data_IF_095498273937
#
_entry.id   IF_095498273937
#
_cell.length_a   1.000
_cell.length_b   1.000
_cell.length_c   1.000
_cell.angle_alpha   90.00
_cell.angle_beta   90.00
_cell.angle_gamma   90.00
#
_symmetry.space_group_name_H-M   'P 1'
#
loop_
_entity.id
_entity.type
_entity.pdbx_description
1 polymer ?
#
# COMPACT_ATOMS: atom_id res chain seq x y z
N UNK A 1 3.39 22.33 -14.48
CA UNK A 1 3.38 21.89 -12.38
C UNK A 1 3.79 20.45 -12.15
N UNK A 2 4.65 20.14 -11.65
CA UNK A 2 5.08 19.23 -11.22
C UNK A 2 4.15 18.09 -10.53
N UNK A 3 3.17 17.47 -11.09
CA UNK A 3 2.09 16.79 -10.93
C UNK A 3 2.53 15.78 -10.35
N UNK A 4 2.65 15.19 -8.88
CA UNK A 4 3.02 13.81 -8.19
C UNK A 4 1.82 13.62 -7.98
N UNK A 5 0.94 12.33 -8.32
CA UNK A 5 -0.37 11.48 -7.91
C UNK A 5 -0.38 11.27 -6.92
N UNK A 6 0.39 11.05 -6.10
CA UNK A 6 0.93 10.49 -4.00
C UNK A 6 1.52 11.64 -3.98
N UNK A 7 1.09 12.02 -2.21
CA UNK A 7 1.90 12.57 -1.68
C UNK A 7 3.67 12.12 -0.88
N UNK A 8 3.63 10.39 -1.11
CA UNK A 8 4.52 10.14 -0.39
C UNK A 8 5.67 9.61 -1.20
N UNK A 9 6.50 9.61 -0.94
CA UNK A 9 8.16 9.20 -1.84
C UNK A 9 8.69 7.66 -0.79
N UNK A 10 8.99 6.86 -1.39
CA UNK A 10 10.40 6.12 -0.64
C UNK A 10 11.60 6.44 -1.46
N UNK A 11 12.65 6.29 -0.62
CA UNK A 11 13.56 6.68 -0.79
C UNK A 11 15.09 5.40 -0.51
N UNK A 12 15.86 5.39 -1.33
CA UNK A 12 17.13 4.64 -0.80
C UNK A 12 18.03 5.11 -0.31
N UNK A 13 18.28 6.16 -1.19
CA UNK A 13 19.87 6.94 -0.71
C UNK A 13 19.98 8.65 -0.06
N UNK A 14 20.17 8.69 1.25
CA UNK A 14 19.81 10.17 1.73
C UNK A 14 21.14 10.65 1.83
N UNK A 15 21.84 11.80 1.08
CA UNK A 15 23.31 12.33 1.23
C UNK A 15 22.70 13.28 2.13
N UNK A 16 23.75 14.07 2.73
CA UNK A 16 24.20 15.42 3.36
C UNK A 16 25.47 16.01 3.02
N UNK A 17 25.25 17.35 1.87
CA UNK A 17 26.42 17.96 1.54
C UNK A 17 26.05 19.48 2.11
N UNK A 18 25.77 20.39 0.89
CA UNK A 18 25.27 21.54 0.85
C UNK A 18 24.24 21.48 1.85
N UNK A 19 23.12 20.41 1.50
CA UNK A 19 21.74 20.22 2.33
C UNK A 19 21.57 18.60 2.22
N UNK A 20 20.15 18.60 2.81
CA UNK A 20 19.83 16.84 2.81
C UNK A 20 19.21 16.84 1.10
N UNK A 21 19.91 15.70 0.46
CA UNK A 21 19.05 15.12 -0.66
C UNK A 21 18.85 13.98 -0.66
N UNK A 22 17.85 13.38 -1.28
CA UNK A 22 17.48 12.12 -1.72
C UNK A 22 17.66 11.96 -3.02
N UNK A 23 18.73 11.18 -2.96
CA UNK A 23 19.20 10.53 -4.91
C UNK A 23 18.09 9.68 -5.47
N UNK A 24 18.17 8.53 -4.68
CA UNK A 24 16.85 7.81 -5.34
C UNK A 24 15.41 7.77 -4.76
N UNK A 25 14.43 8.21 -5.56
CA UNK A 25 13.07 8.22 -4.85
C UNK A 25 12.11 7.50 -5.95
N UNK A 26 11.27 6.90 -4.98
CA UNK A 26 10.05 6.08 -6.21
C UNK A 26 8.97 6.76 -5.20
N UNK A 27 7.46 7.13 -5.91
CA UNK A 27 6.30 7.90 -5.59
C UNK A 27 6.00 6.62 -5.15
N UNK A 28 5.06 6.49 -3.97
CA UNK A 28 4.28 5.53 -3.49
C UNK A 28 3.15 5.81 -3.12
N UNK A 29 1.83 4.76 -3.41
CA UNK A 29 0.65 5.14 -2.51
C UNK A 29 0.51 4.90 -1.63
N UNK A 30 -0.64 5.49 -0.75
CA UNK A 30 -1.00 5.19 0.55
C UNK A 30 -0.92 3.75 0.66
N UNK A 31 -1.89 2.96 0.48
CA UNK A 31 -2.28 1.63 0.71
C UNK A 31 -0.70 0.68 0.54
N UNK A 32 0.27 0.46 -0.56
CA UNK A 32 1.36 0.10 -0.17
C UNK A 32 2.28 0.16 1.17
N UNK A 33 2.31 1.63 1.39
CA UNK A 33 2.82 2.52 2.83
C UNK A 33 1.72 1.92 3.54
N UNK A 34 0.99 1.39 3.85
CA UNK A 34 -0.28 1.05 5.10
C UNK A 34 -0.49 -0.40 4.96
N UNK A 35 0.31 -1.20 4.14
CA UNK A 35 0.42 -2.73 3.96
C UNK A 35 1.78 -3.02 4.37
N UNK A 36 2.83 -2.83 4.14
CA UNK A 36 4.41 -3.02 4.26
C UNK A 36 4.68 -1.90 5.73
N UNK A 37 3.96 -0.91 6.01
CA UNK A 37 4.51 0.17 7.14
C UNK A 37 4.97 -0.30 8.26
N UNK A 38 5.68 -0.21 9.34
CA UNK A 38 5.64 -0.63 10.66
C UNK A 38 4.74 -0.29 11.44
N UNK A 39 3.76 -1.25 12.37
CA UNK A 39 3.05 -0.37 13.58
C UNK A 39 1.56 0.33 12.97
N UNK A 40 0.86 -0.32 13.12
CA UNK A 40 -0.62 -0.13 12.15
C UNK A 40 -1.69 0.13 13.46
N UNK A 41 -1.86 1.39 13.85
CA UNK A 41 -3.20 1.72 14.75
C UNK A 41 -3.73 2.50 14.43
N UNK A 42 -5.40 2.24 14.75
CA UNK A 42 -6.40 2.56 14.61
C UNK A 42 -6.93 3.48 15.53
N UNK A 43 -7.24 4.71 15.60
CA UNK A 43 -7.77 5.60 16.59
C UNK A 43 -8.83 6.63 16.08
N UNK A 44 -9.69 7.02 16.48
CA UNK A 44 -11.20 7.86 16.28
C UNK A 44 -10.77 9.59 17.32
N UNK A 45 -10.46 10.68 15.94
CA UNK A 45 -10.52 11.88 16.29
C UNK A 45 -11.65 12.50 15.85
N UNK A 46 -12.35 13.07 17.18
CA UNK A 46 -13.72 14.10 16.46
C UNK A 46 -14.77 13.75 15.63
N UNK A 47 -15.33 12.38 15.57
CA UNK A 47 -16.11 11.33 15.10
C UNK A 47 -15.28 11.38 13.40
N UNK A 48 -14.58 11.29 13.15
CA UNK A 48 -13.49 10.71 11.78
C UNK A 48 -12.35 9.63 12.86
N UNK A 49 -12.51 8.55 11.80
CA UNK A 49 -11.56 7.19 12.16
C UNK A 49 -10.40 7.27 10.94
N UNK A 50 -9.32 7.28 11.77
CA UNK A 50 -7.87 7.17 11.08
C UNK A 50 -7.26 5.89 10.92
N UNK A 51 -6.26 5.69 10.83
CA UNK A 51 -5.38 4.55 10.61
C UNK A 51 -3.67 5.01 10.53
N UNK A 52 -3.08 4.80 11.55
CA UNK A 52 -1.95 5.33 11.24
C UNK A 52 -0.48 4.25 11.43
N UNK A 53 0.57 4.32 10.38
CA UNK A 53 1.84 3.88 10.40
C UNK A 53 2.58 4.86 11.45
N UNK A 54 3.10 3.87 12.00
CA UNK A 54 4.70 3.98 12.66
C UNK A 54 4.45 5.74 13.77
N UNK A 55 2.94 5.28 14.37
CA UNK A 55 2.45 7.29 14.83
C UNK A 55 2.62 8.12 14.30
N UNK A 56 3.01 8.72 12.96
CA UNK A 56 3.41 9.49 12.00
C UNK A 56 2.83 9.91 10.71
N UNK A 57 2.38 8.71 10.18
CA UNK A 57 1.75 9.02 8.63
C UNK A 57 0.02 8.23 9.03
N UNK A 58 -0.33 9.19 8.66
CA UNK A 58 -2.08 8.86 9.18
C UNK A 58 -3.05 8.92 7.84
N UNK A 59 -3.79 8.15 7.93
CA UNK A 59 -4.51 8.09 6.78
C UNK A 59 -6.63 7.84 7.04
N UNK A 60 -7.17 8.94 6.55
CA UNK A 60 -8.32 8.77 7.19
C UNK A 60 -8.67 7.09 6.36
N UNK A 61 -9.53 6.58 7.30
CA UNK A 61 -10.01 4.93 7.22
C UNK A 61 -11.19 4.63 8.23
N UNK A 62 -11.86 3.51 7.36
CA UNK A 62 -13.02 3.58 7.85
C UNK A 62 -12.85 2.16 8.71
N UNK A 63 -12.84 1.70 9.72
CA UNK A 63 -12.95 0.84 10.87
C UNK A 63 -12.73 -0.82 9.90
N UNK A 64 -13.61 -1.28 8.95
CA UNK A 64 -13.47 -2.21 8.38
C UNK A 64 -12.51 -2.25 7.32
N UNK A 65 -11.90 -0.94 6.61
CA UNK A 65 -10.89 -1.28 6.07
C UNK A 65 -9.48 -1.18 7.03
N UNK A 66 -9.26 -0.55 8.19
CA UNK A 66 -8.51 -0.79 9.06
C UNK A 66 -8.59 -2.57 9.18
N UNK A 67 -9.21 -3.17 9.55
CA UNK A 67 -9.43 -4.60 10.41
C UNK A 67 -8.93 -5.58 9.07
N UNK A 68 -9.54 -5.15 7.57
CA UNK A 68 -8.87 -6.07 6.54
C UNK A 68 -6.97 -5.72 6.30
N UNK A 69 -6.82 -4.65 6.23
CA UNK A 69 -5.30 -4.40 6.50
C UNK A 69 -4.95 -5.72 7.28
N UNK A 70 -5.25 -5.36 8.63
CA UNK A 70 -4.60 -5.89 9.80
C UNK A 70 -4.68 -7.79 9.55
N UNK A 71 -6.21 -8.35 9.16
CA UNK A 71 -6.00 -9.58 8.95
C UNK A 71 -5.34 -9.97 7.87
N UNK A 72 -5.11 -9.38 6.77
CA UNK A 72 -4.05 -9.46 5.30
C UNK A 72 -2.84 -9.74 6.18
N UNK A 73 -2.27 -8.88 6.76
CA UNK A 73 -0.61 -8.63 7.47
C UNK A 73 -0.59 -9.98 8.25
N UNK A 74 -1.55 -10.36 9.09
CA UNK A 74 -1.50 -11.74 9.87
C UNK A 74 -1.55 -12.55 8.94
N UNK A 75 -2.04 -12.84 8.22
CA UNK A 75 -2.68 -14.00 6.93
C UNK A 75 -0.74 -13.99 6.72
N UNK A 76 -0.46 -12.77 6.05
CA UNK A 76 0.71 -13.02 5.27
C UNK A 76 2.25 -13.29 6.13
N UNK A 77 1.82 -12.97 7.45
CA UNK A 77 3.13 -13.22 8.46
C UNK A 77 2.96 -14.44 8.44
N UNK A 78 2.10 -15.37 8.73
CA UNK A 78 1.82 -16.95 8.99
C UNK A 78 1.92 -17.19 7.59
N UNK A 79 1.99 -17.35 6.30
CA UNK A 79 2.32 -17.69 5.36
C UNK A 79 3.68 -17.74 5.37
N UNK A 80 4.36 -16.38 5.31
CA UNK A 80 5.84 -16.22 5.48
C UNK A 80 6.44 -17.09 6.24
N UNK A 81 6.15 -17.39 7.91
CA UNK A 81 6.32 -18.07 8.87
C UNK A 81 6.16 -19.74 8.24
N UNK A 82 5.20 -20.18 7.52
CA UNK A 82 5.36 -21.42 6.89
C UNK A 82 6.20 -21.54 5.78
N UNK A 83 6.41 -20.86 4.79
CA UNK A 83 7.72 -20.88 3.88
C UNK A 83 9.12 -20.46 4.69
N UNK A 84 8.77 -19.75 5.88
CA UNK A 84 10.60 -20.03 6.15
C UNK A 84 10.89 -21.70 6.54
N UNK A 85 9.98 -22.52 7.00
CA UNK A 85 10.54 -23.98 7.61
C UNK A 85 9.51 -24.82 6.35
N UNK A 86 8.83 -24.36 5.42
CA UNK A 86 8.78 -25.05 4.40
C UNK A 86 9.00 -24.57 2.98
N UNK A 87 10.12 -24.42 2.55
CA UNK A 87 10.32 -23.40 1.21
C UNK A 87 9.81 -24.29 0.31
N UNK A 88 9.45 -23.22 -1.01
CA UNK A 88 8.83 -23.73 -1.89
C UNK A 88 8.00 -22.94 -2.71
N UNK A 89 8.07 -22.71 -3.85
CA UNK A 89 7.26 -21.39 -5.46
C UNK A 89 5.88 -21.81 -4.41
N UNK A 90 5.17 -20.53 -4.31
CA UNK A 90 4.00 -20.31 -4.00
C UNK A 90 2.97 -20.75 -5.54
N UNK A 91 2.32 -21.52 -4.77
CA UNK A 91 0.83 -22.07 -5.73
C UNK A 91 0.27 -21.12 -5.91
N UNK A 92 -0.25 -20.45 -7.52
CA UNK A 92 -0.85 -19.40 -7.91
C UNK A 92 -2.03 -20.14 -8.62
N UNK A 93 -2.36 -21.16 -8.30
CA UNK A 93 -3.99 -21.81 -8.80
C UNK A 93 -4.54 -20.82 -8.24
N UNK A 94 -5.85 -21.47 -8.95
CA UNK A 94 -7.23 -20.33 -8.41
C UNK A 94 -7.97 -20.86 -7.01
N UNK A 95 -7.40 -22.61 -7.25
CA UNK A 95 -7.79 -22.87 -6.27
C UNK A 95 -7.03 -22.81 -4.66
N UNK A 96 -5.47 -22.67 -4.64
CA UNK A 96 -4.72 -22.25 -3.80
C UNK A 96 -5.20 -21.39 -2.58
N UNK A 97 -5.00 -21.39 -1.46
CA UNK A 97 -5.46 -20.46 -0.16
C UNK A 97 -3.86 -19.58 -0.43
N UNK A 98 -3.13 -20.07 -0.74
CA UNK A 98 -1.54 -19.28 -0.94
C UNK A 98 -1.24 -17.86 -1.80
N UNK A 99 -2.30 -18.61 -2.89
CA UNK A 99 -2.08 -17.59 -4.41
C UNK A 99 -3.74 -16.71 -4.19
N UNK A 100 -4.67 -17.24 -3.37
CA UNK A 100 -5.57 -16.06 -2.91
C UNK A 100 -5.46 -15.16 -2.37
N UNK A 101 -4.64 -15.34 -1.03
CA UNK A 101 -3.81 -14.24 -0.03
C UNK A 101 -3.30 -13.38 -0.91
N UNK A 102 -2.36 -13.78 -1.58
CA UNK A 102 -1.34 -13.12 -2.43
C UNK A 102 -2.11 -12.08 -3.28
N UNK A 103 -3.27 -12.71 -3.91
CA UNK A 103 -4.20 -12.05 -4.80
C UNK A 103 -4.69 -10.75 -4.16
N UNK A 104 -5.37 -11.23 -3.12
CA UNK A 104 -6.36 -9.93 -2.34
C UNK A 104 -5.54 -8.74 -1.60
N UNK A 105 -3.83 -9.28 -1.55
CA UNK A 105 -2.84 -8.04 -1.20
C UNK A 105 -2.66 -7.20 -2.63
N UNK A 106 -2.56 -7.83 -3.35
CA UNK A 106 -2.08 -7.47 -4.71
C UNK A 106 -3.13 -6.43 -5.43
N UNK A 107 -4.82 -6.66 -4.59
CA UNK A 107 -5.45 -6.21 -5.52
C UNK A 107 -5.80 -4.62 -4.42
N UNK A 108 -5.69 -5.17 -3.06
CA UNK A 108 -5.47 -3.76 -1.99
C UNK A 108 -4.24 -2.89 -2.25
N UNK A 109 -3.01 -2.96 -2.62
CA UNK A 109 -2.15 -2.25 -2.45
C UNK A 109 -2.02 -1.40 -3.99
N UNK A 110 -2.53 -2.04 -5.25
CA UNK A 110 -2.69 -1.59 -6.07
C UNK A 110 -3.95 -0.88 -6.79
N UNK A 111 -4.65 -0.90 -5.57
CA UNK A 111 -6.23 0.20 -5.74
C UNK A 111 -5.92 0.98 -6.37
N UNK A 112 -5.33 1.86 -5.57
CA UNK A 112 -5.04 3.56 -5.95
C UNK A 112 -4.49 3.65 -7.24
N UNK A 113 -3.32 3.08 -7.50
CA UNK A 113 -2.66 3.23 -8.86
C UNK A 113 -4.07 2.72 -10.17
N UNK A 114 -4.87 2.09 -10.29
CA UNK A 114 -5.78 1.37 -11.13
C UNK A 114 -6.56 2.38 -10.98
N UNK A 115 -6.85 2.95 -9.60
CA UNK A 115 -8.16 4.01 -9.77
C UNK A 115 -7.74 5.15 -10.72
N UNK A 116 -7.09 5.89 -10.70
CA UNK A 116 -6.18 6.76 -11.61
C UNK A 116 -6.23 6.48 -12.96
N UNK A 117 -5.45 5.36 -13.30
CA UNK A 117 -5.70 5.11 -14.79
C UNK A 117 -6.55 4.69 -15.25
N UNK A 118 -8.05 4.66 -14.57
CA UNK A 118 -9.21 4.38 -14.98
C UNK A 118 -9.39 6.47 -15.72
N UNK A 119 -9.18 7.06 -14.53
CA UNK A 119 -9.77 8.36 -14.18
C UNK A 119 -8.90 9.23 -15.66
N UNK A 120 -7.93 8.82 -15.72
CA UNK A 120 -7.10 9.16 -17.17
C UNK A 120 -7.79 8.86 -18.31
N UNK A 121 -8.00 7.23 -18.53
CA UNK A 121 -8.70 6.69 -19.75
C UNK A 121 -10.08 7.73 -19.98
N UNK A 122 -10.82 7.92 -19.10
CA UNK A 122 -11.95 8.38 -19.22
C UNK A 122 -11.99 10.07 -19.91
N UNK A 123 -11.11 10.65 -19.39
CA UNK A 123 -10.70 11.99 -19.75
C UNK A 123 -10.02 11.99 -21.22
N UNK A 124 -9.17 10.82 -21.25
CA UNK A 124 -8.98 11.36 -22.62
C UNK A 124 -9.83 11.06 -23.93
N UNK A 125 -11.32 10.02 -23.63
CA UNK A 125 -12.15 9.76 -24.73
C UNK A 125 -13.09 10.86 -24.91
N UNK A 126 -13.12 11.83 -23.63
CA UNK A 126 -14.24 13.04 -23.32
C UNK A 126 -13.61 14.07 -24.58
N UNK A 127 -12.46 14.14 -24.61
CA UNK A 127 -11.98 15.03 -25.72
C UNK A 127 -11.30 14.76 -27.04
N UNK A 128 -12.22 13.56 -27.58
CA UNK A 128 -12.14 13.05 -28.84
C UNK A 128 -13.22 13.33 -29.51
N UNK A 129 -14.53 13.63 -28.99
CA UNK A 129 -15.66 14.01 -29.50
C UNK A 129 -16.31 15.69 -30.23
#
# INVERSE_FOLDING_TARGET
>A
MSDFESRFLLYHLKLKSTAIFLHDTTMVYPLPLLFFGEGIDYYEENGTEFIAVNNSIRFKCRKSTSSLVKDLRNRLDGLLEHKVTHPGVIDWSRTSEEGALLRAIIELITYEDKQLMIAQEIDDDNFSN
#
